data_IF_389610795985
#
_entry.id   IF_389610795985
#
_cell.length_a   1.000
_cell.length_b   1.000
_cell.length_c   1.000
_cell.angle_alpha   90.00
_cell.angle_beta   90.00
_cell.angle_gamma   90.00
#
_symmetry.space_group_name_H-M   'P 1'
#
loop_
_entity.id
_entity.type
_entity.pdbx_description
1 polymer ?
#
# COMPACT_ATOMS: atom_id res chain seq x y z
N UNK A 1 0.85 25.94 -14.71
CA UNK A 1 0.01 26.65 -13.62
C UNK A 1 -0.42 25.25 -12.51
N UNK A 2 0.09 25.37 -11.35
CA UNK A 2 0.27 24.30 -10.60
C UNK A 2 -1.26 23.99 -10.12
N UNK A 3 -1.74 23.07 -9.52
CA UNK A 3 -2.69 22.75 -8.86
C UNK A 3 -3.45 23.73 -7.63
N UNK A 4 -4.69 24.45 -7.77
CA UNK A 4 -5.15 25.34 -6.53
C UNK A 4 -5.10 24.45 -4.83
N UNK A 5 -5.29 25.56 -4.08
CA UNK A 5 -4.93 24.96 -2.86
C UNK A 5 -6.07 24.04 -2.31
N UNK A 6 -7.71 24.37 -2.62
CA UNK A 6 -8.54 23.80 -2.57
C UNK A 6 -8.35 22.08 -3.44
N UNK A 7 -8.14 21.87 -4.74
CA UNK A 7 -7.59 20.67 -5.07
C UNK A 7 -6.40 19.77 -4.73
N UNK A 8 -5.58 20.43 -4.11
CA UNK A 8 -4.44 19.28 -3.08
C UNK A 8 -4.98 19.10 -1.66
N UNK A 9 -5.88 20.19 -1.68
CA UNK A 9 -6.66 19.75 0.17
C UNK A 9 -7.58 18.23 -0.35
N UNK A 10 -8.06 18.39 -1.23
CA UNK A 10 -9.32 17.30 -1.94
C UNK A 10 -8.60 16.03 -2.37
N UNK A 11 -7.10 16.55 -3.09
CA UNK A 11 -6.41 15.24 -3.36
C UNK A 11 -5.72 14.41 -2.15
N UNK A 12 -5.06 15.22 -0.99
CA UNK A 12 -5.16 14.82 -0.09
C UNK A 12 -6.10 13.96 1.00
N UNK A 13 -7.24 14.61 1.04
CA UNK A 13 -8.70 13.95 1.53
C UNK A 13 -8.74 12.27 1.03
N UNK A 14 -8.70 12.35 -0.63
CA UNK A 14 -8.60 10.91 -1.14
C UNK A 14 -7.67 10.30 -1.22
N UNK A 15 -6.57 10.60 -0.72
CA UNK A 15 -5.59 9.82 -0.77
C UNK A 15 -5.52 9.31 0.88
N UNK A 16 -6.02 9.75 1.88
CA UNK A 16 -5.92 9.29 2.91
C UNK A 16 -7.14 8.56 3.14
N UNK A 17 -8.48 8.36 2.42
CA UNK A 17 -9.42 7.63 2.58
C UNK A 17 -9.25 6.21 1.36
N UNK A 18 -8.78 6.58 0.65
CA UNK A 18 -8.46 5.57 -0.19
C UNK A 18 -6.33 4.59 0.08
N UNK A 19 -6.16 5.42 0.75
CA UNK A 19 -5.06 4.76 1.07
C UNK A 19 -5.30 3.50 2.72
N UNK A 20 -4.12 2.16 2.23
CA UNK A 20 -4.61 1.43 3.34
C UNK A 20 -4.07 1.78 4.61
N UNK A 21 -5.07 1.38 5.26
CA UNK A 21 -4.98 1.95 6.82
C UNK A 21 -3.92 1.10 7.70
N UNK A 22 -2.86 2.10 8.24
CA UNK A 22 -1.83 1.46 8.90
C UNK A 22 -1.98 0.88 10.30
N UNK A 23 -3.29 1.44 11.06
CA UNK A 23 -3.74 0.90 12.11
C UNK A 23 -4.26 -0.78 11.85
N UNK A 24 -5.12 -0.78 10.76
CA UNK A 24 -5.47 -2.67 10.38
C UNK A 24 -4.62 -3.51 10.21
N UNK A 25 -3.35 -2.35 9.40
CA UNK A 25 -2.41 -3.28 8.78
C UNK A 25 -1.40 -4.09 10.72
N UNK A 26 -1.37 -3.23 11.35
CA UNK A 26 -0.87 -3.85 12.61
C UNK A 26 -1.54 -4.58 13.22
N UNK A 27 -2.83 -4.06 13.17
CA UNK A 27 -3.91 -5.34 13.90
C UNK A 27 -3.80 -6.54 13.67
N UNK A 28 -3.93 -6.84 12.22
CA UNK A 28 -3.38 -7.69 11.37
C UNK A 28 -2.47 -8.50 11.74
N UNK A 29 -1.15 -8.01 12.01
CA UNK A 29 0.16 -8.54 11.72
C UNK A 29 0.05 -8.88 13.54
N UNK A 30 -0.71 -8.33 14.53
CA UNK A 30 -0.73 -8.59 16.02
C UNK A 30 -1.45 -10.38 15.98
N UNK A 31 -2.92 -10.02 15.57
CA UNK A 31 -3.66 -11.00 15.81
C UNK A 31 -2.97 -12.26 14.91
N UNK A 32 -3.17 -12.09 13.69
CA UNK A 32 -3.19 -13.06 12.61
C UNK A 32 -1.62 -13.25 11.69
N UNK A 33 -0.84 -11.96 12.56
CA UNK A 33 0.53 -12.06 11.41
C UNK A 33 1.26 -13.67 11.65
N UNK A 34 1.08 -14.43 12.20
CA UNK A 34 1.77 -16.05 12.27
C UNK A 34 1.09 -16.55 11.07
N UNK A 35 -0.06 -16.87 10.72
CA UNK A 35 -0.69 -16.97 8.96
C UNK A 35 -0.29 -16.06 8.36
N UNK A 36 0.27 -14.53 8.22
CA UNK A 36 0.33 -13.93 7.03
C UNK A 36 -0.56 -12.91 6.49
N UNK A 37 -1.72 -12.67 7.30
CA UNK A 37 -2.54 -11.93 6.92
C UNK A 37 -2.23 -10.28 6.70
N UNK A 38 -1.70 -9.77 7.51
CA UNK A 38 -1.21 -8.48 6.96
C UNK A 38 -0.41 -8.40 5.54
N UNK A 39 0.17 -9.82 5.00
CA UNK A 39 1.07 -9.25 3.70
C UNK A 39 0.09 -9.79 2.96
N UNK A 40 -0.74 -10.79 2.83
CA UNK A 40 -2.57 -10.84 2.35
C UNK A 40 -3.29 -8.97 2.26
N UNK A 41 -3.43 -8.53 3.16
CA UNK A 41 -3.87 -7.01 3.49
C UNK A 41 -3.37 -6.14 2.76
N UNK A 42 -1.88 -5.94 2.88
CA UNK A 42 -0.96 -5.38 1.65
C UNK A 42 -0.77 -6.03 0.63
N UNK A 43 -1.47 -6.46 0.14
CA UNK A 43 -1.29 -7.09 -1.39
C UNK A 43 -0.42 -7.91 -2.31
N UNK A 44 0.28 -8.37 -0.83
CA UNK A 44 1.83 -9.10 -1.04
C UNK A 44 1.69 -11.00 -0.69
N UNK A 45 0.60 -11.00 -1.85
CA UNK A 45 -0.30 -12.64 -1.69
C UNK A 45 1.55 -13.75 -1.73
N UNK A 46 1.97 -13.51 -2.68
CA UNK A 46 3.67 -14.85 -2.67
C UNK A 46 4.01 -14.60 -1.16
N UNK A 47 4.29 -13.77 -0.55
CA UNK A 47 5.05 -13.98 0.54
C UNK A 47 4.44 -14.24 2.00
N UNK A 48 2.52 -13.91 1.52
CA UNK A 48 2.23 -14.30 2.66
C UNK A 48 1.58 -15.80 2.52
N UNK A 49 1.47 -16.15 1.22
CA UNK A 49 1.69 -17.59 1.33
C UNK A 49 3.18 -18.15 1.68
N UNK A 50 4.02 -18.03 1.04
CA UNK A 50 5.20 -18.58 1.81
C UNK A 50 5.64 -18.82 3.27
N UNK A 51 4.82 -17.38 3.81
CA UNK A 51 4.90 -17.46 5.14
C UNK A 51 3.76 -18.52 6.14
N UNK A 52 2.56 -18.45 5.56
CA UNK A 52 1.61 -20.02 5.88
C UNK A 52 2.50 -21.14 5.76
N UNK A 53 3.15 -21.52 4.22
CA UNK A 53 3.81 -22.94 3.99
C UNK A 53 4.56 -23.01 5.33
N UNK A 54 5.27 -21.71 5.75
CA UNK A 54 6.30 -21.98 6.40
C UNK A 54 6.13 -22.64 7.84
N UNK A 55 4.78 -22.01 8.28
CA UNK A 55 4.03 -22.11 9.36
C UNK A 55 3.24 -23.77 9.56
N UNK A 56 3.09 -24.01 8.29
CA UNK A 56 2.64 -25.30 8.38
C UNK A 56 3.47 -26.56 8.64
N UNK A 57 4.57 -25.89 7.77
CA UNK A 57 6.06 -27.08 7.54
C UNK A 57 6.69 -26.89 9.17
N UNK A 58 6.72 -25.93 9.58
CA UNK A 58 7.26 -25.64 10.86
C UNK A 58 6.54 -26.22 11.91
N UNK A 59 5.39 -26.48 11.86
CA UNK A 59 4.62 -27.24 12.89
C UNK A 59 4.63 -28.96 12.43
N UNK A 60 4.66 -29.54 10.76
CA UNK A 60 4.71 -30.49 10.80
C UNK A 60 5.91 -31.02 11.15
N UNK A 61 7.23 -30.03 10.94
CA UNK A 61 8.37 -30.78 11.37
C UNK A 61 9.04 -30.35 12.84
N UNK A 62 7.86 -29.93 13.50
CA UNK A 62 8.40 -29.39 15.09
C UNK A 62 8.53 -30.75 15.82
N UNK A 63 8.16 -32.29 15.46
CA UNK A 63 8.51 -33.40 16.54
C UNK A 63 9.95 -34.09 15.87
N UNK A 64 10.68 -32.88 15.17
CA UNK A 64 11.39 -33.50 14.43
C UNK A 64 12.84 -32.74 15.06
N UNK A 65 12.34 -31.08 15.79
CA UNK A 65 13.25 -29.95 16.52
C UNK A 65 13.94 -29.35 15.42
N UNK A 66 13.63 -29.93 14.11
CA UNK A 66 13.99 -29.35 13.46
C UNK A 66 12.66 -28.10 12.84
N UNK A 67 11.61 -28.28 13.12
CA UNK A 67 10.44 -27.49 12.87
C UNK A 67 10.69 -25.76 14.18
N UNK A 68 11.31 -26.65 14.86
CA UNK A 68 12.08 -25.00 16.02
C UNK A 68 12.64 -23.98 15.88
N UNK A 69 13.80 -24.69 14.54
CA UNK A 69 14.55 -23.79 14.09
C UNK A 69 13.62 -22.76 12.73
N UNK A 70 12.59 -23.67 12.51
CA UNK A 70 12.06 -22.81 11.17
C UNK A 70 10.70 -21.91 12.29
N UNK A 71 10.20 -22.31 12.97
CA UNK A 71 9.35 -21.74 13.94
C UNK A 71 10.08 -20.47 14.29
N UNK A 72 11.31 -20.39 14.90
CA UNK A 72 12.23 -19.37 15.44
C UNK A 72 12.57 -18.20 14.18
N UNK A 73 13.14 -18.68 13.11
CA UNK A 73 13.33 -17.94 11.82
C UNK A 73 11.89 -17.17 11.36
N UNK A 74 10.84 -17.91 11.28
CA UNK A 74 9.27 -17.72 10.99
C UNK A 74 8.98 -16.15 11.99
N UNK A 75 9.66 -16.09 13.71
CA UNK A 75 9.29 -15.53 14.52
C UNK A 75 10.35 -14.23 14.26
N UNK A 76 11.71 -14.28 13.80
CA UNK A 76 12.65 -12.76 13.48
C UNK A 76 11.98 -12.71 12.11
N UNK A 77 11.28 -13.35 11.44
CA UNK A 77 10.55 -12.44 10.01
C UNK A 77 9.48 -12.02 10.59
N UNK A 78 8.41 -12.84 11.35
CA UNK A 78 7.33 -11.51 12.26
C UNK A 78 7.84 -10.37 12.48
N UNK A 79 8.88 -10.30 13.27
CA UNK A 79 9.10 -8.90 13.95
C UNK A 79 10.35 -7.99 12.49
N UNK A 80 10.65 -8.29 11.43
CA UNK A 80 10.92 -7.61 10.71
C UNK A 80 9.86 -7.43 9.98
N UNK A 81 8.51 -7.86 9.61
CA UNK A 81 7.33 -7.13 9.49
C UNK A 81 6.95 -6.24 10.02
N UNK A 82 7.01 -6.03 10.96
CA UNK A 82 6.92 -4.96 11.45
C UNK A 82 7.72 -3.82 11.60
N UNK A 83 8.74 -3.78 10.97
CA UNK A 83 9.49 -2.70 9.92
C UNK A 83 9.26 -2.23 8.68
N UNK A 84 8.75 -3.62 8.29
CA UNK A 84 8.16 -3.51 6.94
C UNK A 84 6.87 -2.76 6.40
N UNK A 85 5.98 -2.58 7.50
CA UNK A 85 4.75 -2.30 7.13
C UNK A 85 4.86 -0.82 6.99
N UNK A 86 5.40 0.07 7.90
CA UNK A 86 5.12 1.30 7.52
C UNK A 86 6.03 1.82 6.11
N UNK A 87 7.06 1.23 5.51
CA UNK A 87 7.29 1.36 4.25
C UNK A 87 6.78 1.26 3.19
N UNK A 88 6.19 -0.31 3.45
CA UNK A 88 5.16 -0.64 2.26
C UNK A 88 3.59 0.50 1.82
N UNK A 89 3.46 0.93 3.20
CA UNK A 89 2.03 1.85 2.85
C UNK A 89 2.42 3.26 2.75
N UNK A 90 3.63 4.26 2.96
CA UNK A 90 4.44 5.06 2.56
C UNK A 90 4.37 4.89 1.24
N UNK A 91 4.57 4.30 0.47
CA UNK A 91 5.04 3.86 -0.74
C UNK A 91 3.67 3.90 -1.23
N UNK A 92 2.58 3.21 -1.24
CA UNK A 92 0.99 2.91 -1.21
C UNK A 92 0.33 4.43 -1.55
N UNK A 93 0.57 5.37 -0.65
CA UNK A 93 -0.17 6.59 -0.33
C UNK A 93 0.76 7.44 -1.76
N UNK A 94 2.14 7.41 -1.60
CA UNK A 94 2.65 8.31 -2.61
C UNK A 94 1.77 7.35 -3.77
N UNK A 95 1.83 6.29 -4.57
CA UNK A 95 0.90 5.90 -5.99
C UNK A 95 0.19 6.73 -6.42
N UNK A 96 -1.01 6.62 -4.86
CA UNK A 96 -2.69 7.13 -5.12
C UNK A 96 -2.31 8.31 -5.22
N UNK A 97 -1.52 9.10 -4.46
CA UNK A 97 -1.03 10.64 -4.71
C UNK A 97 -0.98 11.08 -5.84
N UNK A 98 0.13 10.30 -6.83
CA UNK A 98 0.56 10.76 -7.64
C UNK A 98 -0.65 10.24 -8.77
N UNK A 99 -1.20 9.27 -8.85
CA UNK A 99 -2.50 9.10 -9.67
C UNK A 99 -3.56 9.88 -9.61
N UNK A 100 -4.24 10.18 -8.37
CA UNK A 100 -4.86 11.61 -8.02
C UNK A 100 -4.38 13.01 -8.87
N UNK A 101 -3.12 13.42 -8.30
CA UNK A 101 -2.33 14.67 -9.16
C UNK A 101 -2.48 14.43 -10.84
N UNK A 102 -2.09 13.62 -11.06
CA UNK A 102 -2.22 13.11 -12.78
C UNK A 102 -3.44 13.44 -13.28
N UNK A 103 -4.44 12.51 -13.02
CA UNK A 103 -5.82 13.03 -13.38
C UNK A 103 -6.42 14.36 -13.05
N UNK A 104 -6.50 14.73 -12.17
CA UNK A 104 -6.41 16.42 -11.69
C UNK A 104 -6.07 17.48 -12.79
N UNK A 105 -4.69 17.03 -13.24
CA UNK A 105 -3.91 18.23 -13.63
C UNK A 105 -4.32 17.55 -15.64
N UNK A 106 -5.11 16.48 -15.98
CA UNK A 106 -5.56 15.74 -17.01
C UNK A 106 -6.60 16.78 -17.01
N UNK A 107 -7.42 16.84 -15.93
CA UNK A 107 -8.86 17.52 -16.18
C UNK A 107 -8.84 19.34 -16.07
N UNK A 108 -7.60 19.48 -15.24
CA UNK A 108 -7.40 21.19 -15.43
C UNK A 108 -7.23 21.46 -17.14
N UNK A 109 -6.30 20.44 -17.33
CA UNK A 109 -5.89 20.72 -19.11
C UNK A 109 -7.23 21.14 -19.66
N UNK A 110 -8.20 19.86 -19.77
CA UNK A 110 -9.21 19.82 -20.83
C UNK A 110 -9.94 20.94 -20.27
N UNK A 111 -10.05 21.52 -19.17
CA UNK A 111 -10.85 22.78 -18.85
C UNK A 111 -10.20 23.72 -19.43
N UNK A 112 -9.10 23.95 -20.06
CA UNK A 112 -8.31 25.01 -20.22
C UNK A 112 -8.41 25.32 -21.92
N UNK A 113 -8.39 23.72 -22.95
CA UNK A 113 -8.53 23.71 -24.50
C UNK A 113 -9.69 24.59 -24.49
N UNK A 114 -11.09 24.51 -24.29
CA UNK A 114 -12.03 25.25 -25.22
C UNK A 114 -12.18 26.77 -24.76
N UNK A 115 -11.13 27.07 -23.92
CA UNK A 115 -11.07 28.89 -23.44
C UNK A 115 -10.30 29.16 -24.83
N UNK A 116 -9.45 28.34 -24.95
CA UNK A 116 -7.53 28.98 -26.18
C UNK A 116 -8.08 28.60 -27.62
N UNK A 117 -9.49 27.91 -28.31
CA UNK A 117 -10.11 28.10 -29.69
C UNK A 117 -10.79 28.71 -29.91
N UNK A 118 -10.62 30.15 -29.20
CA UNK A 118 -11.63 31.41 -29.32
C UNK A 118 -10.45 32.83 -29.56
N UNK A 119 -9.98 32.47 -30.64
CA UNK A 119 -9.02 33.50 -30.39
C UNK A 119 -9.04 33.97 -32.83
N UNK A 120 -10.20 33.91 -32.85
CA UNK A 120 -9.76 34.48 -34.38
C UNK A 120 -8.95 36.00 -34.35
N UNK A 121 -8.13 35.64 -34.32
CA UNK A 121 -7.27 37.07 -34.72
C UNK A 121 -7.00 37.10 -36.56
N UNK A 122 -8.28 37.20 -37.05
CA UNK A 122 -7.98 37.64 -38.17
C UNK A 122 -8.60 39.03 -38.22
N UNK A 123 -7.91 40.16 -38.18
CA UNK A 123 -8.19 41.56 -39.28
C UNK A 123 -9.02 42.53 -39.68
#
# INVERSE_FOLDING_TARGET
MGLSVQEQMLIEQRVTNEAKSVGAAYLLWFFLGYFGAHRFYLGRVGSGAAQLILLVLGCLTAFVFVGVVLLAALSIWWVIDAFLIPGVIAEQKGIVRQRLTDDALYMNRQAEEPKRTVIPGHV
#
